data_IF_604731195563
#
_entry.id   IF_604731195563
#
_cell.length_a   1.000
_cell.length_b   1.000
_cell.length_c   1.000
_cell.angle_alpha   90.00
_cell.angle_beta   90.00
_cell.angle_gamma   90.00
#
_symmetry.space_group_name_H-M   'P 1'
#
loop_
_entity.id
_entity.type
_entity.pdbx_description
1 polymer ?
#
# COMPACT_ATOMS: atom_id res chain seq x y z
N UNK A 1 -21.38 -27.56 -14.87
CA UNK A 1 -21.04 -27.10 -13.26
C UNK A 1 -19.63 -27.88 -13.49
N UNK A 2 -18.18 -27.27 -14.48
CA UNK A 2 -16.92 -28.00 -14.15
C UNK A 2 -16.35 -28.02 -12.86
N UNK A 3 -15.41 -29.22 -12.63
CA UNK A 3 -14.81 -29.12 -11.59
C UNK A 3 -13.58 -28.40 -11.58
N UNK A 4 -13.16 -27.25 -10.83
CA UNK A 4 -12.33 -26.55 -10.51
C UNK A 4 -11.28 -27.40 -10.10
N UNK A 5 -10.67 -27.86 -11.12
CA UNK A 5 -9.24 -28.73 -10.70
C UNK A 5 -8.25 -27.59 -10.30
N UNK A 6 -7.55 -27.71 -8.89
CA UNK A 6 -6.60 -26.89 -8.47
C UNK A 6 -5.38 -26.81 -9.09
N UNK A 7 -5.44 -28.25 -10.41
CA UNK A 7 -4.14 -28.23 -11.39
C UNK A 7 -4.56 -28.40 -12.29
N UNK A 8 -4.67 -27.93 -13.67
CA UNK A 8 -4.72 -27.97 -14.82
C UNK A 8 -3.18 -28.45 -15.58
N UNK A 9 -3.76 -29.81 -16.22
CA UNK A 9 -2.91 -30.59 -17.30
C UNK A 9 -3.13 -30.70 -18.00
N UNK A 10 -2.70 -30.63 -19.14
CA UNK A 10 -2.61 -30.47 -20.69
C UNK A 10 -2.03 -32.40 -20.96
N UNK A 11 -2.77 -33.51 -21.27
CA UNK A 11 -1.70 -34.65 -21.57
C UNK A 11 -1.95 -34.01 -23.46
N UNK A 12 -0.43 -34.61 -23.95
CA UNK A 12 -0.40 -34.22 -25.40
C UNK A 12 -0.36 -35.58 -26.26
N UNK A 13 -0.23 -36.92 -25.40
CA UNK A 13 -0.21 -37.99 -26.26
C UNK A 13 0.98 -38.04 -26.57
N UNK A 14 2.27 -39.36 -25.92
CA UNK A 14 3.14 -40.04 -25.90
C UNK A 14 3.58 -39.51 -24.69
N UNK A 15 2.88 -39.77 -23.64
CA UNK A 15 4.11 -39.69 -21.80
C UNK A 15 4.34 -38.38 -21.77
N UNK A 16 3.87 -37.32 -22.95
CA UNK A 16 4.66 -35.83 -22.22
C UNK A 16 3.60 -35.01 -21.86
N UNK A 17 3.40 -35.21 -19.95
CA UNK A 17 2.19 -34.10 -19.42
C UNK A 17 2.75 -33.07 -19.28
N UNK A 18 2.31 -32.09 -19.63
CA UNK A 18 2.57 -30.65 -19.66
C UNK A 18 1.59 -29.91 -18.18
N UNK A 19 2.24 -29.56 -17.42
CA UNK A 19 0.68 -28.57 -16.29
C UNK A 19 0.88 -27.15 -16.85
N UNK A 20 -0.53 -26.63 -17.07
CA UNK A 20 -0.85 -25.59 -18.04
C UNK A 20 -1.06 -24.22 -16.52
N UNK A 21 -1.57 -24.77 -15.44
CA UNK A 21 -1.98 -23.91 -14.37
C UNK A 21 -1.93 -24.65 -13.18
N UNK A 22 -1.66 -24.00 -12.28
CA UNK A 22 -1.23 -24.80 -10.80
C UNK A 22 -1.78 -23.61 -9.66
N UNK A 23 -2.80 -23.74 -8.59
CA UNK A 23 -2.52 -23.13 -7.21
C UNK A 23 -1.81 -23.51 -6.06
N UNK A 24 -0.88 -22.62 -5.27
CA UNK A 24 -0.21 -23.22 -4.22
C UNK A 24 -0.77 -22.11 -3.13
N UNK A 25 -1.21 -22.81 -1.92
CA UNK A 25 -1.11 -21.99 -0.64
C UNK A 25 0.45 -21.38 0.09
N UNK A 26 0.31 -20.32 0.30
CA UNK A 26 1.50 -19.71 1.63
C UNK A 26 0.54 -19.11 2.63
N UNK A 27 1.09 -20.07 3.73
CA UNK A 27 0.15 -19.80 4.95
C UNK A 27 1.39 -19.52 6.27
N UNK A 28 1.61 -18.32 7.11
CA UNK A 28 2.40 -18.15 7.81
C UNK A 28 1.65 -18.20 8.93
N UNK A 29 2.39 -19.49 10.22
CA UNK A 29 1.75 -19.72 11.61
C UNK A 29 2.08 -18.21 12.32
N UNK A 30 1.10 -18.27 13.45
CA UNK A 30 1.39 -16.65 14.34
C UNK A 30 0.10 -15.37 14.37
N UNK A 31 0.20 -14.81 15.71
CA UNK A 31 -0.48 -14.26 15.64
C UNK A 31 -0.14 -12.64 15.19
N UNK A 32 0.04 -12.71 14.06
CA UNK A 32 0.63 -11.35 12.91
C UNK A 32 -0.09 -10.00 13.10
N UNK A 33 0.17 -8.75 13.89
CA UNK A 33 -0.34 -7.70 13.32
C UNK A 33 -0.67 -7.69 12.09
N UNK A 34 -1.81 -6.76 11.57
CA UNK A 34 -2.03 -6.29 10.42
C UNK A 34 -1.36 -5.99 9.39
N UNK A 35 -0.33 -5.06 9.94
CA UNK A 35 0.23 -4.54 9.17
C UNK A 35 2.00 -4.81 8.60
N UNK A 36 2.20 -6.48 9.62
CA UNK A 36 3.08 -7.30 9.36
C UNK A 36 2.43 -8.11 8.52
N UNK A 37 1.34 -8.34 8.86
CA UNK A 37 0.99 -9.43 7.36
C UNK A 37 0.62 -8.48 5.91
N UNK A 38 0.31 -7.30 6.42
CA UNK A 38 0.56 -6.82 4.93
C UNK A 38 1.97 -6.82 4.45
N UNK A 39 2.96 -6.54 4.72
CA UNK A 39 4.43 -6.30 4.58
C UNK A 39 5.18 -7.93 3.97
N UNK A 40 3.86 -8.79 4.72
CA UNK A 40 4.29 -10.22 4.25
C UNK A 40 3.67 -10.07 2.94
N UNK A 41 2.44 -10.32 2.52
CA UNK A 41 1.75 -10.14 1.43
C UNK A 41 2.76 -9.49 0.66
N UNK A 42 3.24 -8.12 0.59
CA UNK A 42 3.74 -7.43 -0.16
C UNK A 42 5.56 -8.07 -0.74
N UNK A 43 5.89 -8.79 0.08
CA UNK A 43 7.26 -9.33 -0.06
C UNK A 43 6.50 -10.63 -1.27
N UNK A 44 6.06 -11.21 -0.73
CA UNK A 44 5.44 -12.30 -1.72
C UNK A 44 5.10 -11.68 -2.98
N UNK A 45 4.09 -10.79 -3.08
CA UNK A 45 4.46 -9.72 -4.56
C UNK A 45 5.67 -9.40 -4.88
N UNK A 46 6.61 -8.85 -4.66
CA UNK A 46 7.63 -8.70 -4.79
C UNK A 46 8.63 -9.72 -5.68
N UNK A 47 8.88 -11.23 -4.49
CA UNK A 47 9.17 -12.26 -4.77
C UNK A 47 8.15 -12.75 -6.66
N UNK A 48 7.03 -12.40 -6.33
CA UNK A 48 6.49 -13.10 -7.75
C UNK A 48 6.59 -12.35 -9.11
N UNK A 49 6.93 -11.03 -8.54
CA UNK A 49 7.16 -9.49 -9.91
C UNK A 49 8.47 -10.34 -10.32
N UNK A 50 9.06 -10.74 -10.04
CA UNK A 50 10.83 -11.45 -10.32
C UNK A 50 10.85 -12.55 -11.12
N UNK A 51 9.40 -13.04 -11.22
CA UNK A 51 9.33 -14.19 -12.19
C UNK A 51 8.48 -13.93 -12.93
N UNK A 52 8.32 -13.04 -14.08
CA UNK A 52 7.03 -12.77 -14.87
C UNK A 52 7.21 -14.11 -15.94
N UNK A 53 7.85 -14.86 -16.44
CA UNK A 53 7.66 -16.11 -17.15
C UNK A 53 6.72 -16.77 -17.11
N UNK A 54 6.07 -16.73 -15.77
CA UNK A 54 4.51 -17.70 -15.23
C UNK A 54 3.51 -16.50 -15.33
N UNK A 55 3.69 -15.83 -15.02
CA UNK A 55 2.58 -14.61 -15.51
C UNK A 55 1.02 -14.86 -14.04
N UNK A 56 2.31 -15.26 -12.75
CA UNK A 56 1.68 -15.76 -11.77
C UNK A 56 1.04 -14.41 -10.83
N UNK A 57 -0.13 -14.72 -10.21
CA UNK A 57 -0.98 -13.74 -9.49
C UNK A 57 -1.01 -13.61 -8.16
N UNK A 58 -1.00 -12.98 -6.98
CA UNK A 58 -0.93 -13.78 -5.93
C UNK A 58 -2.34 -12.95 -5.23
N UNK A 59 -3.27 -13.88 -5.26
CA UNK A 59 -4.72 -13.94 -4.48
C UNK A 59 -4.73 -13.66 -2.93
N UNK A 60 -5.17 -12.97 -1.92
CA UNK A 60 -5.63 -13.13 -0.84
C UNK A 60 -6.63 -12.24 -0.50
N UNK A 61 -7.79 -12.75 0.51
CA UNK A 61 -9.13 -12.54 0.35
C UNK A 61 -8.78 -10.86 0.65
N UNK A 62 -8.29 -11.01 2.12
CA UNK A 62 -8.34 -9.36 2.49
C UNK A 62 -6.94 -8.44 1.89
N UNK A 63 -6.75 -8.53 0.24
CA UNK A 63 -6.04 -8.18 -0.09
C UNK A 63 -5.96 -6.00 -0.47
N UNK A 64 -7.01 -6.10 -0.42
CA UNK A 64 -7.59 -4.54 -0.34
C UNK A 64 -7.40 -3.58 1.30
N UNK A 65 -7.35 -4.63 2.05
CA UNK A 65 -6.74 -4.02 3.51
C UNK A 65 -5.48 -3.55 3.38
N UNK A 66 -4.85 -4.47 2.66
CA UNK A 66 -3.27 -4.30 3.05
C UNK A 66 -2.93 -3.44 2.15
N UNK A 67 -3.39 -3.28 0.60
CA UNK A 67 -3.01 -2.21 -0.16
C UNK A 67 -3.23 -0.71 0.50
N UNK A 68 -4.43 -0.55 1.53
CA UNK A 68 -4.74 0.76 1.74
C UNK A 68 -4.19 0.72 3.25
N UNK A 69 -3.33 -0.20 3.67
CA UNK A 69 -2.38 0.17 5.28
C UNK A 69 -1.19 0.60 4.55
N UNK A 70 -0.81 -0.14 3.64
CA UNK A 70 0.10 0.36 2.83
C UNK A 70 0.70 1.80 2.14
N UNK A 71 -0.47 2.22 1.40
CA UNK A 71 -0.74 3.10 0.83
C UNK A 71 -0.67 4.46 1.90
N UNK A 72 -1.84 3.89 3.03
CA UNK A 72 -1.63 5.23 3.85
C UNK A 72 -0.59 6.33 4.52
N UNK A 73 0.51 5.99 4.78
CA UNK A 73 1.74 6.14 4.74
C UNK A 73 2.44 7.36 3.63
N UNK A 74 1.88 6.92 1.95
CA UNK A 74 2.34 8.16 1.29
C UNK A 74 1.15 9.01 0.56
N UNK A 75 0.03 8.35 1.14
CA UNK A 75 -1.50 9.41 0.59
C UNK A 75 -1.54 10.26 1.86
N UNK A 76 -0.98 10.06 3.33
CA UNK A 76 -1.13 11.09 3.84
C UNK A 76 0.00 12.32 3.89
N UNK A 77 1.39 11.98 3.62
CA UNK A 77 2.18 12.69 3.04
C UNK A 77 1.87 13.31 1.86
N UNK A 78 1.18 12.73 1.17
CA UNK A 78 1.05 13.64 -0.36
C UNK A 78 -0.12 14.50 -0.07
N UNK A 79 -1.05 14.38 1.13
CA UNK A 79 -2.37 15.15 1.32
C UNK A 79 -1.83 15.93 2.01
N UNK A 80 -1.15 16.27 3.03
CA UNK A 80 -0.42 16.97 3.87
C UNK A 80 0.61 18.47 2.75
N UNK A 81 1.34 17.58 1.81
CA UNK A 81 2.17 18.05 0.79
C UNK A 81 1.04 19.22 0.23
N UNK A 82 -0.20 18.44 -0.46
CA UNK A 82 -0.95 19.36 -1.71
C UNK A 82 -1.99 20.22 -0.30
N UNK A 83 -2.47 20.27 0.56
CA UNK A 83 -2.81 21.23 1.14
C UNK A 83 -2.16 22.50 1.54
N UNK A 84 -0.73 21.84 2.35
CA UNK A 84 -0.04 22.97 2.29
C UNK A 84 0.42 24.13 1.24
N UNK A 85 0.66 23.49 0.03
CA UNK A 85 0.76 23.92 -1.38
C UNK A 85 -0.05 24.56 -1.51
N UNK A 86 -1.68 24.25 -1.55
CA UNK A 86 -2.75 24.84 -1.46
C UNK A 86 -2.93 26.39 -0.88
N UNK A 87 -2.65 26.07 0.52
CA UNK A 87 -2.78 27.14 1.74
C UNK A 87 -1.75 28.56 1.20
N UNK A 88 -0.49 28.03 0.64
CA UNK A 88 0.58 28.84 -0.06
C UNK A 88 0.53 29.92 -0.58
N UNK A 89 -0.29 29.11 -1.83
CA UNK A 89 -0.71 29.68 -2.92
C UNK A 89 -1.81 30.64 -2.58
N UNK A 90 -2.91 30.73 -2.12
CA UNK A 90 -4.19 31.44 -1.49
C UNK A 90 -3.37 32.30 -0.98
N UNK A 91 -2.08 32.45 -0.06
CA UNK A 91 -1.75 33.46 1.45
C UNK A 91 -0.56 33.92 0.80
N UNK A 92 -0.47 33.64 -1.04
CA UNK A 92 0.24 34.29 -1.43
C UNK A 92 -0.19 34.87 -1.85
N UNK A 93 -1.29 34.89 -2.88
CA UNK A 93 -2.21 36.04 -3.85
C UNK A 93 -3.13 36.88 -2.82
N UNK A 94 -3.81 36.85 -1.44
CA UNK A 94 -4.04 37.48 -0.59
C UNK A 94 -2.76 38.71 -0.11
N UNK A 95 -1.92 38.18 0.32
CA UNK A 95 -1.05 39.30 0.88
C UNK A 95 0.50 39.61 -0.09
N UNK A 96 0.26 40.55 -0.42
CA UNK A 96 1.74 40.81 -1.37
C UNK A 96 3.09 40.93 -0.31
N UNK A 97 3.47 40.60 0.52
CA UNK A 97 4.66 40.43 1.43
C UNK A 97 4.59 38.97 2.22
N UNK A 98 5.93 38.78 1.15
CA UNK A 98 6.35 37.51 1.13
C UNK A 98 6.72 36.84 2.43
N UNK A 99 7.27 37.67 3.57
CA UNK A 99 7.44 37.41 4.41
C UNK A 99 6.23 36.80 5.55
N UNK A 100 4.86 37.65 5.46
CA UNK A 100 4.20 36.95 6.39
C UNK A 100 3.54 35.65 5.85
N UNK A 101 3.91 35.70 4.37
CA UNK A 101 3.13 34.12 4.12
C UNK A 101 4.18 33.35 3.94
N UNK A 102 5.27 33.28 4.04
CA UNK A 102 5.91 32.57 4.79
C UNK A 102 6.03 32.11 6.18
N UNK A 103 6.19 33.04 7.00
CA UNK A 103 5.57 32.77 8.60
C UNK A 103 4.40 31.93 8.87
N UNK A 104 3.17 32.21 8.32
CA UNK A 104 1.85 31.64 8.11
C UNK A 104 2.21 29.97 7.76
N UNK A 105 2.76 29.66 6.45
CA UNK A 105 3.17 28.61 5.83
C UNK A 105 3.93 27.77 7.07
N UNK A 106 4.94 28.30 7.83
CA UNK A 106 5.95 27.79 8.81
C UNK A 106 5.20 27.23 9.87
N UNK A 107 4.08 27.74 10.62
CA UNK A 107 3.13 28.09 11.34
C UNK A 107 2.39 27.03 11.41
N UNK A 108 1.66 26.60 10.11
CA UNK A 108 0.66 25.05 9.48
C UNK A 108 1.49 24.39 9.84
N UNK A 109 2.48 24.32 8.26
CA UNK A 109 3.54 23.14 9.04
C UNK A 109 3.97 22.71 10.30
N UNK A 110 3.90 23.43 10.97
CA UNK A 110 4.44 23.28 12.68
C UNK A 110 3.35 22.93 13.70
N UNK A 111 1.92 22.81 12.91
CA UNK A 111 0.78 22.38 13.69
C UNK A 111 0.56 20.85 13.06
N UNK A 112 0.63 20.31 11.76
CA UNK A 112 0.23 19.43 11.33
C UNK A 112 1.97 18.66 11.63
N UNK A 113 2.76 18.86 11.85
CA UNK A 113 3.66 17.91 11.98
C UNK A 113 3.60 17.42 13.34
N UNK A 114 3.28 18.61 14.26
CA UNK A 114 3.04 18.43 15.89
C UNK A 114 1.75 17.48 16.17
N UNK A 115 0.90 17.81 15.52
CA UNK A 115 -0.08 16.56 15.80
C UNK A 115 0.15 15.38 14.87
N UNK A 116 0.90 14.92 13.91
CA UNK A 116 1.32 13.82 13.56
C UNK A 116 2.07 12.99 14.69
N UNK A 117 3.09 13.73 15.04
CA UNK A 117 3.73 13.31 16.01
C UNK A 117 2.83 12.93 17.40
N UNK A 118 2.42 13.59 17.82
CA UNK A 118 1.35 13.17 19.06
C UNK A 118 0.77 12.16 19.09
N UNK A 119 0.16 12.28 17.45
CA UNK A 119 -0.80 10.92 17.41
C UNK A 119 -0.28 9.65 17.64
N UNK A 120 1.14 9.40 16.54
CA UNK A 120 2.28 8.69 16.77
C UNK A 120 2.75 8.25 18.03
N UNK A 121 2.80 9.62 19.47
CA UNK A 121 3.19 9.33 20.42
C UNK A 121 2.01 7.90 21.29
N UNK A 122 0.88 8.41 20.83
CA UNK A 122 -0.03 7.88 21.64
C UNK A 122 -0.25 7.16 21.32
N UNK A 123 0.35 6.39 20.13
CA UNK A 123 0.32 4.70 19.36
C UNK A 123 -1.28 4.52 18.35
N UNK A 124 -2.08 5.27 18.29
CA UNK A 124 -3.05 5.69 17.87
C UNK A 124 -2.48 5.27 16.24
N UNK A 125 -3.44 3.94 15.87
CA UNK A 125 -3.22 3.58 14.63
C UNK A 125 -4.36 4.66 13.80
N UNK A 126 -3.26 4.77 12.56
CA UNK A 126 -4.08 6.02 11.34
C UNK A 126 -4.56 4.83 10.40
N UNK A 127 -6.01 5.16 10.33
CA UNK A 127 -6.95 3.97 9.68
C UNK A 127 -7.04 5.65 8.56
N UNK A 128 -6.80 4.99 7.33
CA UNK A 128 -7.08 5.35 5.98
C UNK A 128 -8.29 6.21 5.77
#
# INVERSE_FOLDING_TARGET
MDDKRIVQFRDFGLGNISVDSFVFGISRGGNLNWLERAFFVDKIRNIVDQFPKFNVTVFDYDSTIYDLILGVKTEMLKAVFVTLTCMALICFFVIPKLRCTIIATFSVLSISYTLLGTLGWCGQDIDP
#
